data_IF_444730074817
#
_entry.id   IF_444730074817
#
_cell.length_a   1.000
_cell.length_b   1.000
_cell.length_c   1.000
_cell.angle_alpha   90.00
_cell.angle_beta   90.00
_cell.angle_gamma   90.00
#
_symmetry.space_group_name_H-M   'P 1'
#
loop_
_entity.id
_entity.type
_entity.pdbx_description
1 polymer ?
#
# COMPACT_ATOMS: atom_id res chain seq x y z
N UNK A 1 -2.21 7.19 57.19
CA UNK A 1 -2.62 6.65 56.20
C UNK A 1 -3.47 8.05 55.27
N UNK A 2 -2.98 7.97 53.86
CA UNK A 2 -3.52 8.78 52.70
C UNK A 2 -2.24 9.84 52.48
N UNK A 3 -1.60 10.03 51.99
CA UNK A 3 -0.91 11.41 50.93
C UNK A 3 -1.12 10.85 49.56
N UNK A 4 -2.43 12.02 49.35
CA UNK A 4 -2.52 11.48 46.90
C UNK A 4 -1.05 11.95 46.87
N UNK A 5 -0.44 11.56 45.78
CA UNK A 5 0.05 12.32 44.97
C UNK A 5 -0.19 12.42 43.31
N UNK A 6 -1.25 13.23 43.11
CA UNK A 6 -1.08 13.51 41.91
C UNK A 6 -0.36 13.46 40.95
N UNK A 7 0.14 12.86 39.46
CA UNK A 7 1.09 13.28 38.82
C UNK A 7 0.05 14.14 37.87
N UNK A 8 0.52 15.27 37.28
CA UNK A 8 0.06 15.94 36.40
C UNK A 8 1.23 16.27 35.11
N UNK A 9 1.00 15.53 34.23
CA UNK A 9 0.97 16.11 32.45
C UNK A 9 0.78 15.23 31.39
N UNK A 10 0.03 15.35 30.22
CA UNK A 10 0.52 16.68 29.83
C UNK A 10 -0.97 17.08 28.94
N UNK A 11 -1.09 18.70 28.94
CA UNK A 11 -2.58 18.80 28.46
C UNK A 11 -2.08 19.44 26.61
N UNK A 12 -3.16 18.66 25.66
CA UNK A 12 -3.57 18.52 24.85
C UNK A 12 -3.73 19.95 23.96
N UNK A 13 -2.75 20.32 23.02
CA UNK A 13 -2.82 21.74 22.26
C UNK A 13 -4.54 22.38 22.23
N UNK A 14 -4.76 23.46 22.45
CA UNK A 14 -6.06 24.02 21.80
C UNK A 14 -6.23 23.73 20.64
N UNK A 15 -7.09 23.20 19.80
CA UNK A 15 -7.19 23.12 18.22
C UNK A 15 -9.11 23.93 18.31
N UNK A 16 -8.44 24.94 17.23
CA UNK A 16 -9.70 25.76 16.92
C UNK A 16 -10.93 24.53 16.91
N UNK A 17 -12.31 25.04 16.60
CA UNK A 17 -13.11 24.54 16.46
C UNK A 17 -13.43 23.77 15.15
N UNK A 18 -14.25 22.45 15.29
CA UNK A 18 -13.84 21.91 13.47
C UNK A 18 -15.30 22.10 13.26
N UNK A 19 -15.75 22.64 11.99
CA UNK A 19 -17.23 22.22 11.26
C UNK A 19 -17.13 20.72 11.24
N UNK A 20 -18.74 20.52 11.58
CA UNK A 20 -19.15 18.96 11.84
C UNK A 20 -18.63 18.27 10.54
N UNK A 21 -18.29 17.03 10.63
CA UNK A 21 -17.62 15.97 9.85
C UNK A 21 -18.34 14.70 9.65
N UNK A 22 -18.66 13.86 8.38
CA UNK A 22 -18.39 12.43 8.48
C UNK A 22 -17.45 11.77 8.92
N UNK A 23 -17.49 10.60 10.13
CA UNK A 23 -15.99 9.72 10.90
C UNK A 23 -15.25 9.75 9.58
N UNK A 24 -13.87 10.60 9.32
CA UNK A 24 -12.70 10.00 8.52
C UNK A 24 -12.16 8.80 9.67
N UNK A 25 -11.13 7.93 8.58
CA UNK A 25 -10.35 7.20 9.73
C UNK A 25 -8.90 7.58 9.58
N UNK A 26 -8.25 7.40 11.10
CA UNK A 26 -7.39 7.79 11.61
C UNK A 26 -7.34 8.54 13.26
N UNK A 27 -6.33 8.62 13.34
CA UNK A 27 -6.59 8.45 14.98
C UNK A 27 -5.79 10.52 14.57
N UNK A 28 -5.48 10.93 13.97
CA UNK A 28 -4.94 12.24 13.42
C UNK A 28 -5.37 13.14 12.53
N UNK A 29 -5.23 14.26 12.74
CA UNK A 29 -5.81 15.02 11.28
C UNK A 29 -4.79 14.94 10.02
N UNK A 30 -3.69 14.43 10.36
CA UNK A 30 -2.49 13.84 8.84
C UNK A 30 -3.07 12.60 8.46
N UNK A 31 -3.77 11.33 9.35
CA UNK A 31 -4.52 10.32 8.92
C UNK A 31 -5.67 10.75 8.42
N UNK A 32 -6.81 11.55 8.49
CA UNK A 32 -7.90 12.21 8.38
C UNK A 32 -7.29 12.55 7.01
N UNK A 33 -6.50 13.32 6.09
CA UNK A 33 -6.33 13.96 5.56
C UNK A 33 -5.81 12.96 4.14
N UNK A 34 -4.82 12.15 4.68
CA UNK A 34 -4.37 10.63 4.41
C UNK A 34 -6.07 9.96 3.52
N UNK A 35 -6.64 9.48 4.23
CA UNK A 35 -8.41 8.88 4.08
C UNK A 35 -9.12 9.26 3.01
N UNK A 36 -8.95 10.90 3.34
CA UNK A 36 -10.18 11.90 2.19
C UNK A 36 -9.02 11.74 0.85
N UNK A 37 -7.83 11.97 0.87
CA UNK A 37 -6.73 11.87 -0.73
C UNK A 37 -7.52 10.66 -1.05
N UNK A 38 -6.67 9.93 -0.87
CA UNK A 38 -7.22 8.06 -1.04
C UNK A 38 -8.17 8.28 -1.52
N UNK A 39 -9.10 8.50 -1.44
CA UNK A 39 -10.77 8.65 -1.71
C UNK A 39 -11.01 9.67 -3.17
N UNK A 40 -10.33 10.57 -3.24
CA UNK A 40 -10.51 12.05 -4.15
C UNK A 40 -10.06 10.99 -4.93
N UNK A 41 -8.21 10.25 -4.62
CA UNK A 41 -7.55 10.24 -5.57
C UNK A 41 -7.92 8.82 -6.96
N UNK A 42 -8.39 7.80 -5.72
CA UNK A 42 -9.39 6.62 -6.28
C UNK A 42 -10.88 7.08 -7.28
N UNK A 43 -11.15 8.33 -6.58
CA UNK A 43 -12.79 8.78 -7.24
C UNK A 43 -12.22 9.93 -8.78
N UNK A 44 -11.53 10.82 -8.78
CA UNK A 44 -11.44 12.13 -9.27
C UNK A 44 -9.79 11.95 -10.23
N UNK A 45 -9.06 10.79 -10.09
CA UNK A 45 -8.25 10.53 -10.14
C UNK A 45 -6.62 11.71 -9.28
N UNK A 46 -5.57 11.53 -9.60
CA UNK A 46 -4.95 12.50 -9.17
C UNK A 46 -4.61 14.10 -9.58
N UNK A 47 -4.49 14.33 -10.99
CA UNK A 47 -4.57 15.48 -11.35
C UNK A 47 -6.50 16.25 -11.20
N UNK A 48 -7.16 15.48 -11.31
CA UNK A 48 -8.64 15.70 -11.12
C UNK A 48 -9.04 16.54 -9.84
N UNK A 49 -8.09 15.85 -8.55
CA UNK A 49 -7.92 16.52 -7.12
C UNK A 49 -7.01 17.77 -6.92
N UNK A 50 -8.16 18.59 -6.36
CA UNK A 50 -7.14 19.39 -5.79
C UNK A 50 -7.06 19.70 -4.23
N UNK A 51 -6.37 20.25 -3.47
CA UNK A 51 -5.55 20.66 -2.25
C UNK A 51 -6.42 20.52 -1.17
N UNK A 52 -7.39 22.00 -1.99
CA UNK A 52 -9.04 22.36 -1.72
C UNK A 52 -9.99 21.75 -1.36
N UNK A 53 -10.27 20.50 -2.59
CA UNK A 53 -11.05 19.54 -2.66
C UNK A 53 -10.80 18.51 -1.20
N UNK A 54 -9.62 18.35 -1.07
CA UNK A 54 -8.93 17.43 0.16
C UNK A 54 -9.75 18.30 1.32
N UNK A 55 -8.53 19.58 1.43
CA UNK A 55 -9.52 20.44 2.40
C UNK A 55 -10.65 20.06 2.99
N UNK A 56 -12.00 20.29 2.39
CA UNK A 56 -13.05 20.52 2.01
C UNK A 56 -13.46 19.18 2.49
N UNK A 57 -13.20 18.24 2.26
CA UNK A 57 -13.38 17.15 2.47
C UNK A 57 -13.13 16.31 4.28
N UNK A 58 -12.33 16.93 4.33
CA UNK A 58 -11.77 16.65 5.94
C UNK A 58 -12.29 17.59 6.91
N UNK A 59 -12.54 18.94 6.46
CA UNK A 59 -13.51 19.96 7.09
C UNK A 59 -12.62 20.67 7.83
N UNK A 60 -11.02 20.84 7.17
CA UNK A 60 -10.21 22.01 7.69
C UNK A 60 -9.81 22.81 6.85
N UNK A 61 -9.68 23.81 7.21
CA UNK A 61 -8.92 25.24 6.48
C UNK A 61 -7.83 24.66 5.24
N UNK A 62 -8.04 25.06 4.22
CA UNK A 62 -6.34 24.75 3.15
C UNK A 62 -5.24 25.19 3.91
N UNK A 63 -5.28 26.43 4.41
CA UNK A 63 -4.17 26.89 4.94
C UNK A 63 -3.57 25.90 6.28
N UNK A 64 -4.82 25.22 6.64
CA UNK A 64 -4.34 24.16 8.02
C UNK A 64 -3.70 22.84 7.10
N UNK A 65 -4.16 22.35 6.06
CA UNK A 65 -3.82 21.10 5.44
C UNK A 65 -2.08 21.52 5.25
N UNK A 66 -1.36 22.86 4.36
CA UNK A 66 -0.29 22.92 4.43
C UNK A 66 0.45 22.71 5.58
N UNK A 67 0.19 22.70 6.85
CA UNK A 67 0.62 22.26 7.90
C UNK A 67 1.45 20.61 8.12
N UNK A 68 0.41 20.38 7.10
CA UNK A 68 0.90 18.89 7.25
C UNK A 68 1.59 18.22 6.03
N UNK A 69 0.91 18.94 5.12
CA UNK A 69 1.48 18.53 3.63
C UNK A 69 2.02 20.04 2.42
N UNK A 70 3.21 20.06 2.27
CA UNK A 70 3.30 21.68 1.29
C UNK A 70 2.72 21.50 0.28
N UNK A 71 2.37 20.06 -0.50
CA UNK A 71 2.21 20.08 -1.87
C UNK A 71 1.48 18.63 -2.04
N UNK A 72 0.58 18.73 -2.94
CA UNK A 72 -0.92 17.53 -3.21
C UNK A 72 0.21 16.48 -3.75
N UNK A 73 1.84 16.44 -4.05
CA UNK A 73 2.29 15.54 -4.35
C UNK A 73 3.39 14.57 -2.54
N UNK A 74 3.24 15.58 -1.92
CA UNK A 74 3.92 15.19 -0.47
C UNK A 74 2.93 14.43 -0.12
N UNK A 75 1.68 14.90 -0.17
CA UNK A 75 0.52 13.74 -0.20
C UNK A 75 0.50 12.47 -0.51
N UNK A 76 0.48 12.85 -1.97
CA UNK A 76 0.73 11.29 -3.02
C UNK A 76 2.27 10.90 -2.43
N UNK A 77 3.26 11.18 -2.29
CA UNK A 77 4.32 10.45 -1.90
C UNK A 77 4.16 9.51 -0.57
N UNK A 78 3.42 10.46 0.36
CA UNK A 78 3.16 9.72 2.21
C UNK A 78 2.05 8.59 1.80
N UNK A 79 0.95 8.50 0.35
CA UNK A 79 0.25 7.54 0.67
C UNK A 79 0.72 6.38 0.17
N UNK A 80 1.43 6.55 -0.86
CA UNK A 80 2.51 5.90 -2.45
C UNK A 80 3.55 4.92 -0.94
N UNK A 81 4.21 5.50 -0.14
CA UNK A 81 4.65 4.98 1.24
C UNK A 81 3.83 4.17 2.15
N UNK A 82 2.87 3.93 1.89
CA UNK A 82 1.93 3.47 2.86
C UNK A 82 1.38 2.42 3.00
N UNK A 83 1.70 2.37 0.71
CA UNK A 83 1.71 0.87 0.06
C UNK A 83 2.87 -0.48 -0.03
N UNK A 84 3.87 0.62 -0.24
CA UNK A 84 5.42 -0.02 0.04
C UNK A 84 6.25 -0.20 1.17
N UNK A 85 6.10 0.38 1.75
CA UNK A 85 7.07 0.20 2.94
C UNK A 85 6.65 -1.01 3.89
N UNK A 86 5.00 -0.98 4.51
CA UNK A 86 5.07 -2.52 5.20
C UNK A 86 5.70 -3.96 4.78
N UNK A 87 5.44 -3.72 3.32
CA UNK A 87 6.14 -5.05 2.46
C UNK A 87 7.17 -5.20 2.26
N UNK A 88 7.78 -4.34 2.26
CA UNK A 88 9.22 -3.81 2.05
C UNK A 88 9.87 -4.62 3.36
N UNK A 89 9.52 -3.88 4.49
CA UNK A 89 10.05 -4.14 5.95
C UNK A 89 9.62 -6.01 6.15
N UNK A 90 8.26 -6.48 5.66
CA UNK A 90 8.07 -7.99 5.92
C UNK A 90 9.17 -8.46 4.95
N UNK A 91 9.54 -8.21 3.92
CA UNK A 91 10.31 -8.72 2.58
C UNK A 91 11.73 -8.91 3.24
N UNK A 92 12.12 -7.50 4.30
CA UNK A 92 13.59 -7.54 4.66
C UNK A 92 13.33 -8.73 5.64
N UNK A 93 12.41 -8.97 6.78
CA UNK A 93 12.55 -9.61 7.98
C UNK A 93 12.48 -10.90 7.02
N UNK A 94 11.71 -11.22 5.77
CA UNK A 94 11.76 -12.79 5.07
C UNK A 94 12.89 -13.47 4.96
N UNK A 95 13.86 -12.59 4.01
CA UNK A 95 15.25 -12.77 3.49
C UNK A 95 16.42 -13.24 4.32
N UNK A 96 15.90 -12.69 5.89
CA UNK A 96 16.34 -13.49 6.71
C UNK A 96 16.33 -15.02 7.75
N UNK A 97 14.91 -15.14 6.83
CA UNK A 97 14.34 -15.90 7.73
C UNK A 97 14.77 -17.46 7.91
N UNK A 98 15.06 -18.24 8.96
CA UNK A 98 14.94 -19.75 8.85
C UNK A 98 13.93 -20.78 8.42
N UNK A 99 13.80 -20.87 7.09
CA UNK A 99 12.78 -21.43 6.81
C UNK A 99 13.32 -21.58 5.33
N UNK A 100 12.23 -22.57 4.37
CA UNK A 100 12.26 -22.34 2.63
C UNK A 100 12.44 -21.61 2.20
N UNK A 101 13.08 -21.34 1.23
CA UNK A 101 12.62 -19.89 0.17
C UNK A 101 11.28 -19.98 -0.43
N UNK A 102 10.35 -21.39 -0.90
CA UNK A 102 9.17 -21.46 -1.20
C UNK A 102 8.47 -20.95 -0.01
N UNK A 103 8.25 -21.34 1.19
CA UNK A 103 7.02 -21.10 1.85
C UNK A 103 7.73 -19.17 2.58
N UNK A 104 8.60 -19.35 2.48
CA UNK A 104 8.92 -16.90 2.83
C UNK A 104 8.42 -16.41 1.47
N UNK A 105 8.55 -17.29 0.32
CA UNK A 105 8.30 -16.10 -0.73
C UNK A 105 6.66 -16.27 -0.71
N UNK A 106 6.01 -17.56 -0.28
CA UNK A 106 4.58 -17.56 -0.12
C UNK A 106 3.61 -17.43 0.81
N UNK A 107 4.54 -16.85 1.95
CA UNK A 107 4.22 -15.91 3.08
C UNK A 107 4.21 -14.03 2.73
N UNK A 108 5.24 -13.84 1.58
CA UNK A 108 4.70 -12.27 1.41
C UNK A 108 4.16 -12.31 0.61
N UNK A 109 4.07 -13.06 -0.49
CA UNK A 109 3.32 -13.22 -1.50
C UNK A 109 1.29 -12.95 -0.59
N UNK A 110 1.17 -14.11 0.10
CA UNK A 110 -0.02 -13.82 0.88
C UNK A 110 -0.20 -12.91 1.73
N UNK A 111 0.56 -11.92 2.12
CA UNK A 111 0.36 -10.38 3.13
C UNK A 111 0.31 -9.38 2.42
N UNK A 112 1.23 -9.04 0.94
CA UNK A 112 1.24 -8.58 0.12
C UNK A 112 -0.46 -8.54 -1.01
N UNK A 113 -0.62 -9.67 -1.37
CA UNK A 113 -2.22 -10.09 -1.61
C UNK A 113 -3.95 -9.88 -0.93
N UNK A 114 -2.87 -9.73 0.43
CA UNK A 114 -4.47 -9.62 1.20
C UNK A 114 -4.60 -8.04 1.54
N UNK A 115 -3.13 -7.69 1.47
CA UNK A 115 -2.73 -5.85 1.74
C UNK A 115 -3.71 -5.31 0.62
N UNK A 116 -3.00 -5.95 -0.23
CA UNK A 116 -3.70 -5.02 -2.13
C UNK A 116 -5.55 -5.33 -1.71
N UNK A 117 -5.93 -6.35 -1.47
CA UNK A 117 -7.68 -6.77 -1.75
C UNK A 117 -8.18 -6.30 -0.65
N UNK A 118 -8.23 -6.00 0.58
CA UNK A 118 -8.14 -5.19 1.47
C UNK A 118 -8.48 -4.20 1.74
N UNK A 119 -7.34 -3.27 0.90
CA UNK A 119 -7.17 -2.15 1.07
C UNK A 119 -8.78 -1.57 0.89
N UNK A 120 -9.03 -0.38 1.96
CA UNK A 120 -10.39 1.01 1.15
C UNK A 120 -10.41 1.35 -0.27
N UNK A 121 -8.98 1.40 -0.09
CA UNK A 121 -8.76 2.06 -2.06
C UNK A 121 -7.78 1.46 -2.39
N UNK A 122 -7.94 1.13 -3.97
CA UNK A 122 -7.24 0.98 -4.82
C UNK A 122 -5.98 1.62 -4.99
N UNK A 123 -4.80 1.73 -4.12
CA UNK A 123 -4.18 2.87 -4.15
C UNK A 123 -2.58 2.30 -4.70
N UNK A 124 -2.49 0.96 -5.31
CA UNK A 124 -1.85 0.53 -6.24
C UNK A 124 -2.12 0.68 -7.44
N UNK A 125 -3.39 1.78 -7.89
CA UNK A 125 -3.66 1.97 -9.19
C UNK A 125 -2.44 3.47 -9.57
N UNK A 126 -2.13 3.91 -8.71
CA UNK A 126 -1.41 4.96 -8.40
C UNK A 126 -0.29 4.78 -9.30
N UNK A 127 0.25 3.56 -8.88
CA UNK A 127 1.47 3.18 -9.28
C UNK A 127 1.43 3.82 -10.86
N UNK A 128 0.69 3.83 -12.12
CA UNK A 128 0.85 3.55 -13.15
C UNK A 128 0.55 5.30 -13.49
N UNK A 129 0.61 6.27 -12.71
CA UNK A 129 0.43 7.80 -12.71
C UNK A 129 1.68 8.18 -13.41
N UNK A 130 1.69 9.02 -14.59
CA UNK A 130 3.25 9.49 -14.94
C UNK A 130 3.73 10.40 -14.09
N UNK A 131 3.25 10.99 -13.23
CA UNK A 131 3.81 12.04 -12.51
C UNK A 131 5.03 11.04 -11.56
N UNK A 132 4.64 9.28 -11.20
CA UNK A 132 5.60 8.72 -10.63
C UNK A 132 7.25 8.58 -10.84
N UNK A 133 7.74 9.33 -12.54
CA UNK A 133 8.63 9.49 -13.01
C UNK A 133 9.39 10.25 -12.76
N UNK A 134 8.90 11.35 -11.95
CA UNK A 134 9.30 12.72 -11.29
C UNK A 134 10.62 12.38 -10.00
N UNK A 135 11.40 13.06 -9.99
CA UNK A 135 12.81 12.90 -8.79
C UNK A 135 11.90 13.04 -7.28
N UNK A 136 10.91 13.60 -7.18
CA UNK A 136 10.31 13.22 -5.95
C UNK A 136 9.81 12.32 -5.44
N UNK A 137 9.61 11.43 -6.45
CA UNK A 137 9.35 9.71 -5.74
C UNK A 137 10.44 8.78 -6.36
N UNK A 138 10.90 9.04 -6.59
CA UNK A 138 12.30 8.78 -6.47
C UNK A 138 12.91 7.81 -5.54
N UNK A 139 12.49 7.85 -4.14
CA UNK A 139 12.44 7.16 -3.05
C UNK A 139 11.43 5.86 -2.99
N UNK A 140 10.24 6.06 -3.37
CA UNK A 140 9.26 5.19 -3.76
C UNK A 140 9.32 4.49 -4.81
N UNK A 141 10.17 4.83 -6.14
CA UNK A 141 10.50 3.71 -6.64
C UNK A 141 11.67 2.97 -6.58
N UNK A 142 12.87 3.48 -5.75
CA UNK A 142 13.68 2.70 -4.88
C UNK A 142 12.82 1.68 -4.17
N UNK A 143 12.25 1.90 -2.84
CA UNK A 143 11.64 1.22 -2.62
C UNK A 143 11.19 -0.33 -2.78
N UNK A 144 10.22 -0.29 -4.35
CA UNK A 144 9.46 -1.09 -4.72
C UNK A 144 10.33 -1.88 -5.57
N UNK A 145 10.69 -0.95 -6.13
CA UNK A 145 12.76 -1.87 -7.08
C UNK A 145 12.53 -3.17 -5.70
N UNK A 146 13.35 -2.31 -4.51
CA UNK A 146 13.92 -3.11 -3.92
C UNK A 146 12.89 -4.50 -3.53
N UNK A 147 11.67 -4.45 -3.02
CA UNK A 147 10.65 -5.14 -2.88
C UNK A 147 10.51 -6.54 -3.92
N UNK A 148 10.43 -5.59 -5.23
CA UNK A 148 10.52 -6.62 -6.43
C UNK A 148 11.57 -7.42 -6.30
N UNK A 149 13.01 -7.03 -5.97
CA UNK A 149 14.16 -7.95 -6.05
C UNK A 149 13.95 -8.90 -4.92
N UNK A 150 13.65 -8.53 -3.63
CA UNK A 150 13.32 -9.43 -3.00
C UNK A 150 12.50 -10.47 -3.14
N UNK A 151 11.47 -10.29 -3.79
CA UNK A 151 10.59 -11.08 -4.27
C UNK A 151 11.34 -12.24 -5.69
N UNK A 152 12.06 -11.84 -6.58
CA UNK A 152 13.38 -12.41 -7.21
C UNK A 152 14.39 -13.77 -6.94
N UNK A 153 14.71 -13.15 -5.69
CA UNK A 153 15.74 -13.52 -4.98
C UNK A 153 15.26 -15.12 -4.25
N UNK A 154 13.67 -14.52 -3.38
CA UNK A 154 13.09 -16.09 -2.90
C UNK A 154 12.57 -16.81 -3.92
N UNK A 155 12.19 -16.40 -5.14
CA UNK A 155 11.70 -17.22 -6.35
C UNK A 155 13.13 -17.91 -6.95
N UNK A 156 13.98 -17.28 -6.97
CA UNK A 156 15.46 -17.81 -7.88
C UNK A 156 15.94 -18.73 -6.54
N UNK A 157 16.04 -18.46 -5.52
CA UNK A 157 16.32 -19.60 -4.44
C UNK A 157 15.20 -20.77 -4.22
N UNK A 158 14.22 -20.64 -4.42
CA UNK A 158 13.47 -21.62 -4.70
C UNK A 158 13.16 -22.57 -5.46
N UNK A 159 13.57 -22.18 -6.41
CA UNK A 159 14.02 -22.87 -7.98
C UNK A 159 15.01 -23.11 -7.97
N UNK A 160 16.56 -23.17 -7.51
CA UNK A 160 17.66 -23.43 -7.13
C UNK A 160 18.52 -22.71 -8.54
N UNK A 161 18.41 -22.05 -9.05
CA UNK A 161 18.15 -21.50 -10.89
C UNK A 161 17.94 -19.82 -10.64
N UNK A 162 19.03 -19.34 -10.67
CA UNK A 162 18.63 -17.64 -10.83
C UNK A 162 18.62 -17.22 -12.55
N UNK A 163 18.79 -18.26 -13.31
CA UNK A 163 18.49 -17.65 -14.67
C UNK A 163 17.25 -18.46 -15.54
N UNK A 164 16.44 -18.99 -14.25
CA UNK A 164 15.28 -19.13 -14.74
C UNK A 164 13.84 -18.11 -14.35
N UNK A 165 13.83 -17.58 -15.96
CA UNK A 165 12.58 -16.19 -15.89
C UNK A 165 11.29 -16.11 -15.30
N UNK A 166 11.10 -17.51 -14.62
CA UNK A 166 9.91 -17.87 -13.30
C UNK A 166 9.89 -16.95 -12.10
N UNK A 167 11.52 -16.82 -11.93
CA UNK A 167 11.98 -16.25 -10.98
C UNK A 167 11.59 -14.48 -10.32
N UNK A 168 10.76 -14.17 -12.07
CA UNK A 168 10.54 -12.83 -12.02
C UNK A 168 8.69 -12.15 -12.27
N UNK A 169 8.32 -13.49 -12.14
CA UNK A 169 6.89 -13.49 -12.01
C UNK A 169 5.94 -13.52 -10.96
N UNK A 170 6.52 -14.05 -9.72
CA UNK A 170 5.71 -13.87 -8.58
C UNK A 170 5.33 -12.30 -7.80
N UNK A 171 6.00 -11.42 -8.36
CA UNK A 171 6.12 -10.15 -7.95
C UNK A 171 4.74 -9.41 -8.99
N UNK A 172 4.80 -9.97 -10.15
CA UNK A 172 3.66 -9.54 -11.31
C UNK A 172 2.59 -10.30 -10.79
N UNK A 173 2.22 -11.63 -10.53
CA UNK A 173 0.98 -11.97 -9.79
C UNK A 173 0.53 -11.41 -8.85
N UNK A 174 1.07 -10.72 -7.68
CA UNK A 174 0.53 -10.39 -6.41
C UNK A 174 0.62 -9.00 -7.80
N UNK A 175 1.13 -7.64 -7.82
CA UNK A 175 0.91 -6.62 -8.44
C UNK A 175 -0.69 -6.86 -9.49
N UNK A 176 -0.91 -7.74 -9.94
CA UNK A 176 -2.34 -8.11 -10.77
C UNK A 176 -3.45 -8.03 -9.86
N UNK A 177 -3.60 -7.97 -8.78
CA UNK A 177 -4.81 -7.60 -7.90
C UNK A 177 -4.96 -6.00 -8.04
N UNK A 178 -4.26 -5.36 -8.28
CA UNK A 178 -4.24 -4.04 -8.63
C UNK A 178 -5.47 -4.02 -9.83
N UNK A 179 -4.70 -4.19 -11.05
CA UNK A 179 -5.56 -4.46 -12.11
C UNK A 179 -7.25 -5.34 -11.82
N UNK A 180 -7.25 -6.35 -11.46
CA UNK A 180 -8.28 -6.90 -11.01
C UNK A 180 -9.43 -6.19 -10.29
N UNK A 181 -8.87 -5.59 -9.27
CA UNK A 181 -9.44 -4.03 -8.46
C UNK A 181 -10.27 -3.54 -9.04
N UNK A 182 -9.15 -2.79 -10.22
CA UNK A 182 -10.16 -2.03 -11.27
C UNK A 182 -11.02 -2.38 -12.15
N UNK A 183 -11.00 -3.18 -12.63
CA UNK A 183 -11.95 -3.90 -13.47
C UNK A 183 -13.25 -4.30 -12.76
N UNK A 184 -12.99 -4.71 -11.03
CA UNK A 184 -14.15 -5.06 -10.50
C UNK A 184 -15.19 -3.69 -9.72
N UNK A 185 -14.01 -2.74 -10.14
CA UNK A 185 -14.86 -1.17 -9.82
C UNK A 185 -15.61 -0.41 -11.01
N UNK A 186 -15.35 -1.25 -12.63
CA UNK A 186 -15.91 -0.65 -13.57
C UNK A 186 -16.87 -1.89 -13.73
N UNK A 187 -17.26 -2.73 -13.20
CA UNK A 187 -17.80 -4.23 -13.24
C UNK A 187 -17.64 -4.74 -14.33
N UNK A 188 -16.11 -5.15 -14.58
CA UNK A 188 -15.33 -5.59 -15.88
C UNK A 188 -15.51 -7.28 -15.45
N UNK A 189 -15.23 -7.31 -14.20
CA UNK A 189 -15.23 -8.97 -13.57
C UNK A 189 -16.29 -9.31 -13.24
N UNK A 190 -17.99 -8.93 -13.71
CA UNK A 190 -19.04 -9.74 -14.08
C UNK A 190 -19.44 -10.07 -12.36
N UNK A 191 -19.74 -11.16 -12.30
CA UNK A 191 -20.36 -11.69 -10.93
C UNK A 191 -18.97 -12.01 -9.66
N UNK A 192 -17.97 -12.09 -10.27
CA UNK A 192 -16.80 -12.17 -9.50
C UNK A 192 -16.35 -11.23 -8.64
N UNK A 193 -15.58 -11.23 -7.80
CA UNK A 193 -15.14 -9.72 -6.85
C UNK A 193 -13.63 -10.38 -6.12
N UNK A 194 -12.90 -9.41 -6.17
CA UNK A 194 -11.26 -9.68 -5.73
C UNK A 194 -11.11 -10.14 -4.33
N UNK A 195 -11.97 -10.69 -3.35
CA UNK A 195 -12.26 -10.94 -1.91
C UNK A 195 -11.60 -12.50 -2.18
N UNK A 196 -11.15 -13.17 -2.97
CA UNK A 196 -10.57 -13.97 -2.79
C UNK A 196 -9.42 -14.89 -3.71
N UNK A 197 -8.67 -13.87 -3.68
CA UNK A 197 -8.02 -13.70 -4.94
C UNK A 197 -6.44 -14.53 -3.61
N UNK A 198 -6.19 -13.89 -3.10
CA UNK A 198 -4.82 -14.50 -2.06
C UNK A 198 -4.53 -16.07 -2.23
N UNK A 199 -5.72 -17.06 -2.13
CA UNK A 199 -5.38 -18.29 -2.24
C UNK A 199 -4.93 -18.49 -3.76
N UNK A 200 -5.62 -17.82 -4.17
CA UNK A 200 -5.89 -18.28 -6.40
C UNK A 200 -4.53 -17.62 -6.45
N UNK A 201 -4.07 -16.93 -5.77
CA UNK A 201 -2.34 -16.24 -6.65
C UNK A 201 -1.63 -16.90 -5.69
N UNK A 202 -1.65 -17.38 -4.49
CA UNK A 202 -0.67 -17.42 -3.66
C UNK A 202 -0.31 -19.41 -4.33
N UNK A 203 -1.39 -19.83 -4.41
CA UNK A 203 -1.57 -21.33 -5.35
C UNK A 203 -0.92 -21.02 -6.68
N UNK A 204 -0.93 -20.52 -7.73
CA UNK A 204 -0.67 -19.98 -8.64
C UNK A 204 0.68 -19.87 -8.44
N UNK A 205 1.75 -18.94 -7.49
CA UNK A 205 2.71 -18.73 -7.72
C UNK A 205 3.45 -20.38 -6.86
N UNK A 206 2.83 -21.08 -5.76
CA UNK A 206 3.53 -22.14 -5.51
C UNK A 206 3.38 -23.34 -6.49
N UNK A 207 2.32 -23.32 -7.84
CA UNK A 207 2.26 -24.13 -8.53
C UNK A 207 3.35 -23.92 -9.76
N UNK A 208 3.10 -22.21 -10.00
CA UNK A 208 4.87 -21.75 -10.93
C UNK A 208 6.39 -22.47 -10.61
N UNK A 209 5.99 -22.84 -9.54
CA UNK A 209 7.80 -22.89 -8.67
C UNK A 209 8.15 -24.42 -8.46
N UNK A 210 6.82 -24.83 -8.73
CA UNK A 210 7.17 -26.44 -7.76
C UNK A 210 7.26 -27.41 -8.89
N UNK A 211 7.09 -27.17 -10.65
CA UNK A 211 7.15 -27.90 -11.34
C UNK A 211 8.26 -27.88 -12.11
N UNK A 212 9.41 -29.08 -12.24
CA UNK A 212 10.12 -30.28 -13.07
C UNK A 212 10.02 -29.62 -14.60
N UNK A 213 10.93 -29.43 -15.12
CA UNK A 213 10.83 -29.04 -16.46
C UNK A 213 10.31 -29.88 -17.49
N UNK A 214 9.05 -29.57 -18.42
CA UNK A 214 8.27 -30.13 -19.44
C UNK A 214 9.70 -30.86 -20.22
N UNK A 215 9.65 -31.95 -20.37
CA UNK A 215 10.63 -33.17 -20.99
C UNK A 215 9.87 -32.66 -22.19
#
# INVERSE_FOLDING_TARGET
MATRSASSRGAASPGRPRLVQPKRRGDTARDEILDASAELFARHGYTGTSTRMIADAVGVRQASLYHYFKTKDDILAALLATTVDPSLDRARNLLSADDSPLHRLLDLARFDVTQLAEARWNLGALYLLPELGDERFAGFRAARQELARAYETLAAAALDDRADTRSLLPFRLVESVIMMRSDEQRGELGEHTVAGLVDTIVGAIEMLLERTPIR
#
